data_IF_878841031467
#
_entry.id   IF_878841031467
#
_cell.length_a   1.000
_cell.length_b   1.000
_cell.length_c   1.000
_cell.angle_alpha   90.00
_cell.angle_beta   90.00
_cell.angle_gamma   90.00
#
_symmetry.space_group_name_H-M   'P 1'
#
loop_
_entity.id
_entity.type
_entity.pdbx_description
1 polymer ?
#
# COMPACT_ATOMS: atom_id res chain seq x y z
N UNK A 1 -0.09 25.88 -0.92
CA UNK A 1 -0.13 24.99 0.05
C UNK A 1 -1.39 24.93 1.16
N UNK A 2 -1.96 25.84 1.63
CA UNK A 2 -3.10 25.93 2.28
C UNK A 2 -4.49 25.51 1.11
N UNK A 3 -4.25 25.63 -0.19
CA UNK A 3 -5.79 25.41 -1.11
C UNK A 3 -5.72 24.08 -0.88
N UNK A 4 -4.56 22.96 -0.70
CA UNK A 4 -4.49 21.64 -0.99
C UNK A 4 -5.53 20.83 -0.03
N UNK A 5 -4.74 21.85 1.54
CA UNK A 5 -5.56 21.29 2.89
C UNK A 5 -7.06 21.98 3.00
N UNK A 6 -7.54 22.95 2.07
CA UNK A 6 -8.61 23.49 2.48
C UNK A 6 -9.77 22.30 1.26
N UNK A 7 -9.53 21.55 0.61
CA UNK A 7 -10.10 20.87 -0.45
C UNK A 7 -10.63 19.51 0.35
N UNK A 8 -9.59 18.95 1.39
CA UNK A 8 -9.79 18.00 2.40
C UNK A 8 -11.19 17.55 2.60
N UNK A 9 -12.21 16.91 1.33
CA UNK A 9 -13.17 16.39 1.42
C UNK A 9 -13.30 14.72 2.09
N UNK A 10 -14.20 14.40 2.39
CA UNK A 10 -14.51 12.55 2.45
C UNK A 10 -14.39 12.05 1.65
N UNK A 11 -14.83 12.71 0.46
CA UNK A 11 -14.61 12.35 -1.40
C UNK A 11 -12.71 12.17 -1.56
N UNK A 12 -11.66 13.36 -1.58
CA UNK A 12 -10.92 13.26 -1.63
C UNK A 12 -10.13 12.35 -0.79
N UNK A 13 -10.53 12.34 0.42
CA UNK A 13 -9.85 10.99 1.16
C UNK A 13 -10.41 9.55 0.59
N UNK A 14 -11.62 9.32 0.07
CA UNK A 14 -11.88 7.87 -0.23
C UNK A 14 -10.68 7.53 -1.33
N UNK A 15 -10.62 8.63 -2.34
CA UNK A 15 -9.34 8.09 -3.48
C UNK A 15 -8.06 7.95 -3.31
N UNK A 16 -7.77 8.85 -2.01
CA UNK A 16 -6.30 8.21 -1.27
C UNK A 16 -6.44 6.96 -0.71
N UNK A 17 -7.70 6.27 -0.06
CA UNK A 17 -7.37 5.32 0.57
C UNK A 17 -7.20 4.05 -0.48
N UNK A 18 -7.94 4.30 -1.88
CA UNK A 18 -8.15 3.43 -2.69
C UNK A 18 -6.94 3.05 -3.51
N UNK A 19 -6.07 4.30 -3.46
CA UNK A 19 -4.60 4.18 -3.80
C UNK A 19 -4.03 3.61 -3.29
N UNK A 20 -3.93 4.08 -2.14
CA UNK A 20 -3.21 3.25 -0.75
C UNK A 20 -3.38 1.51 -1.21
N UNK A 21 -4.62 1.22 -0.87
CA UNK A 21 -5.04 -0.31 -1.65
C UNK A 21 -4.24 -0.46 -2.91
N UNK A 22 -4.72 0.16 -3.79
CA UNK A 22 -3.91 0.27 -4.86
C UNK A 22 -2.23 -0.14 -4.81
N UNK A 23 -1.85 0.96 -4.23
CA UNK A 23 0.12 0.28 -3.82
C UNK A 23 0.14 -0.81 -2.93
N UNK A 24 -0.77 -1.28 -2.19
CA UNK A 24 -0.34 -2.16 -1.29
C UNK A 24 -0.56 -3.75 -2.24
N UNK A 25 -1.45 -3.96 -3.30
CA UNK A 25 -1.48 -5.24 -4.21
C UNK A 25 -0.82 -5.18 -5.04
N UNK A 26 -0.25 -3.52 -5.51
CA UNK A 26 1.22 -3.67 -6.66
C UNK A 26 2.24 -4.14 -5.69
N UNK A 27 2.55 -3.95 -4.91
CA UNK A 27 3.87 -3.92 -3.35
C UNK A 27 3.51 -5.81 -3.54
N UNK A 28 2.66 -5.96 -3.39
CA UNK A 28 2.55 -7.98 -3.11
C UNK A 28 2.73 -8.92 -4.52
N UNK A 29 2.68 -8.31 -5.93
CA UNK A 29 2.70 -8.57 -6.98
C UNK A 29 4.45 -8.33 -7.43
N UNK A 30 4.81 -7.17 -7.14
CA UNK A 30 6.61 -7.24 -7.20
C UNK A 30 7.26 -8.23 -6.26
N UNK A 31 6.62 -8.48 -5.35
CA UNK A 31 7.33 -9.13 -3.91
C UNK A 31 7.27 -10.74 -4.64
N UNK A 32 6.39 -10.68 -4.82
CA UNK A 32 6.01 -12.55 -5.40
C UNK A 32 6.76 -12.76 -6.39
N UNK A 33 6.71 -11.50 -7.64
CA UNK A 33 7.65 -11.57 -8.85
C UNK A 33 9.50 -11.66 -8.53
N UNK A 34 9.48 -10.69 -7.33
CA UNK A 34 11.03 -10.42 -7.45
C UNK A 34 11.52 -11.71 -6.19
N UNK A 35 10.77 -12.55 -5.53
CA UNK A 35 11.04 -13.41 -4.61
C UNK A 35 11.57 -15.59 -5.42
N UNK A 36 11.00 -15.20 -6.76
CA UNK A 36 11.27 -15.75 -7.46
C UNK A 36 13.09 -15.61 -8.50
N UNK A 37 13.59 -14.61 -8.10
CA UNK A 37 15.06 -13.92 -8.54
C UNK A 37 15.96 -14.31 -7.40
N UNK A 38 17.22 -15.05 -7.49
CA UNK A 38 17.85 -15.15 -6.44
C UNK A 38 18.07 -13.48 -5.82
N UNK A 39 17.85 -12.16 -6.64
CA UNK A 39 18.99 -11.20 -5.97
C UNK A 39 17.36 -10.34 -4.74
N UNK A 40 16.75 -10.85 -4.90
CA UNK A 40 15.73 -10.37 -3.90
C UNK A 40 15.34 -11.07 -1.97
N UNK A 41 15.27 -10.35 -1.79
CA UNK A 41 14.80 -11.00 -0.07
C UNK A 41 13.64 -10.44 0.41
N UNK A 42 12.58 -10.88 1.84
CA UNK A 42 11.58 -9.84 2.40
C UNK A 42 12.15 -9.38 3.43
N UNK A 43 12.54 -8.37 3.61
CA UNK A 43 12.78 -7.56 4.51
C UNK A 43 12.17 -7.42 5.36
N UNK A 44 10.72 -7.76 5.50
CA UNK A 44 9.42 -7.54 6.89
C UNK A 44 10.13 -9.32 7.34
N UNK A 45 10.26 -9.42 8.66
CA UNK A 45 10.57 -10.66 9.40
C UNK A 45 9.02 -11.32 9.66
N UNK A 46 8.07 -10.33 9.94
CA UNK A 46 6.37 -11.24 9.64
C UNK A 46 6.12 -11.72 8.13
N UNK A 47 6.62 -11.44 7.09
CA UNK A 47 6.31 -11.34 6.03
C UNK A 47 7.00 -12.68 5.66
N UNK A 48 7.98 -12.63 5.81
CA UNK A 48 9.20 -13.93 5.58
C UNK A 48 8.34 -15.29 5.56
N UNK A 49 7.91 -15.65 6.56
CA UNK A 49 7.20 -16.98 6.29
C UNK A 49 5.86 -16.81 5.63
N UNK A 50 4.66 -16.08 5.63
CA UNK A 50 4.00 -15.93 4.76
C UNK A 50 4.18 -15.52 3.15
N UNK A 51 5.33 -15.32 2.83
CA UNK A 51 5.27 -14.94 1.10
C UNK A 51 5.81 -16.49 0.90
N UNK A 52 5.96 -17.88 1.52
CA UNK A 52 6.48 -18.74 0.89
C UNK A 52 5.21 -19.68 0.14
N UNK A 53 4.03 -19.07 0.67
CA UNK A 53 2.81 -19.49 0.00
C UNK A 53 2.06 -18.02 -0.61
N UNK A 54 2.07 -18.25 -2.19
CA UNK A 54 1.74 -17.58 -3.05
C UNK A 54 0.23 -16.95 -2.09
N UNK A 55 -0.41 -18.02 -2.32
CA UNK A 55 -1.82 -18.13 -1.68
C UNK A 55 -2.32 -17.20 -0.18
N UNK A 56 -1.24 -17.53 1.27
CA UNK A 56 -1.34 -17.25 1.89
C UNK A 56 -0.96 -15.65 1.50
N UNK A 57 0.10 -15.12 1.26
CA UNK A 57 0.38 -13.67 0.84
C UNK A 57 -0.75 -13.49 0.29
N UNK A 58 -1.38 -13.42 -0.74
CA UNK A 58 -2.50 -12.85 -1.50
C UNK A 58 -3.79 -12.54 -0.33
N UNK A 59 -3.82 -13.88 0.82
CA UNK A 59 -5.15 -13.83 1.82
C UNK A 59 -4.51 -12.40 2.56
N UNK A 60 -3.31 -12.38 2.92
CA UNK A 60 -2.48 -11.50 3.84
C UNK A 60 -2.50 -9.81 3.47
N UNK A 61 -2.00 -9.84 2.32
CA UNK A 61 -1.68 -8.22 1.69
C UNK A 61 -2.94 -7.85 0.48
N UNK A 62 -3.62 -8.97 0.44
CA UNK A 62 -4.97 -8.52 -1.01
C UNK A 62 -6.23 -8.54 0.33
N UNK A 63 -6.58 -9.38 0.25
CA UNK A 63 -8.15 -9.54 1.26
C UNK A 63 -8.34 -9.16 2.34
N UNK A 64 -7.35 -9.24 3.39
CA UNK A 64 -7.42 -8.33 4.71
C UNK A 64 -7.44 -7.11 4.58
N UNK A 65 -6.13 -6.31 3.89
CA UNK A 65 -6.66 -5.17 3.96
C UNK A 65 -7.44 -4.57 3.11
N UNK A 66 -8.03 -5.44 1.97
CA UNK A 66 -9.29 -4.67 1.50
C UNK A 66 -10.63 -4.77 2.37
N UNK A 67 -10.79 -5.80 3.87
CA UNK A 67 -11.89 -5.74 4.49
C UNK A 67 -11.64 -4.48 5.21
N UNK A 68 -10.63 -4.27 5.64
CA UNK A 68 -10.00 -3.10 6.29
C UNK A 68 -10.20 -1.98 5.66
N UNK A 69 -10.12 -1.70 4.58
CA UNK A 69 -10.34 -0.22 3.64
C UNK A 69 -11.81 -0.65 3.74
N UNK A 70 -12.58 -1.46 3.28
CA UNK A 70 -13.78 -1.40 2.93
C UNK A 70 -14.81 -0.85 4.28
N UNK A 71 -14.21 -1.27 5.45
CA UNK A 71 -14.63 -0.57 7.33
C UNK A 71 -14.46 0.74 7.21
N UNK A 72 -12.80 1.03 7.04
CA UNK A 72 -12.91 2.48 6.97
C UNK A 72 -14.09 3.39 5.99
N UNK A 73 -13.79 2.81 5.02
CA UNK A 73 -14.93 3.37 3.97
C UNK A 73 -16.47 3.68 4.27
N UNK A 74 -16.90 2.56 4.82
CA UNK A 74 -18.12 2.41 5.64
C UNK A 74 -17.90 3.35 6.61
N UNK A 75 -17.15 3.59 7.48
CA UNK A 75 -16.97 4.61 8.94
C UNK A 75 -16.72 6.20 8.16
N UNK A 76 -16.53 6.30 7.49
CA UNK A 76 -16.43 7.76 6.35
C UNK A 76 -17.22 7.91 6.26
N UNK A 77 -18.45 7.28 5.94
CA UNK A 77 -19.98 7.62 5.81
C UNK A 77 -20.43 8.14 6.38
N UNK A 78 -20.36 7.76 8.00
CA UNK A 78 -21.28 7.66 9.01
C UNK A 78 -21.31 9.10 9.54
N UNK A 79 -19.91 9.05 9.91
CA UNK A 79 -19.66 10.21 10.58
C UNK A 79 -18.92 11.66 9.84
N UNK A 80 -19.46 12.54 10.37
CA UNK A 80 -18.88 14.11 10.10
C UNK A 80 -18.07 14.07 10.59
N UNK A 81 -16.44 14.15 10.19
CA UNK A 81 -14.87 13.97 10.60
C UNK A 81 -14.57 15.50 10.93
N UNK A 82 -14.35 15.50 12.00
CA UNK A 82 -13.95 16.77 12.52
C UNK A 82 -12.36 16.37 12.67
N UNK A 83 -11.50 15.15 11.97
CA UNK A 83 -10.29 15.43 12.16
C UNK A 83 -9.86 15.02 10.48
N UNK A 84 -10.38 15.34 10.03
CA UNK A 84 -10.03 14.96 8.29
C UNK A 84 -8.32 15.48 7.82
N UNK A 85 -8.15 16.22 8.75
CA UNK A 85 -6.48 16.77 8.62
C UNK A 85 -5.83 15.85 9.09
N UNK A 86 -6.27 15.03 10.19
CA UNK A 86 -5.37 14.29 10.72
C UNK A 86 -5.49 12.55 9.82
N UNK A 87 -6.81 12.36 9.63
CA UNK A 87 -6.36 10.99 8.32
C UNK A 87 -5.71 11.73 7.17
N UNK A 88 -5.83 13.07 6.60
CA UNK A 88 -5.33 13.04 5.43
C UNK A 88 -3.63 13.18 5.51
N UNK A 89 -3.33 13.58 6.83
CA UNK A 89 -1.72 13.17 7.29
C UNK A 89 -1.38 12.17 6.93
N UNK A 90 -1.81 11.32 8.03
CA UNK A 90 -1.70 9.74 8.36
C UNK A 90 -1.66 8.47 6.71
N UNK A 91 -2.39 9.06 5.77
CA UNK A 91 -2.23 8.74 4.89
C UNK A 91 -1.14 9.32 3.72
N UNK A 92 -1.08 10.34 4.21
CA UNK A 92 0.05 10.69 2.88
C UNK A 92 0.94 10.16 3.49
N UNK A 93 1.45 10.03 4.74
CA UNK A 93 2.74 9.27 5.80
C UNK A 93 2.68 7.75 4.80
N UNK A 94 2.27 7.09 5.28
CA UNK A 94 1.38 5.74 5.13
C UNK A 94 1.50 5.82 2.98
N UNK A 95 1.20 6.49 2.06
CA UNK A 95 1.71 6.12 1.15
C UNK A 95 3.00 6.59 0.96
N UNK A 96 3.77 7.90 1.52
CA UNK A 96 5.10 7.86 1.10
C UNK A 96 5.77 6.99 1.11
N UNK A 97 5.51 5.95 2.37
CA UNK A 97 6.41 4.51 2.53
C UNK A 97 6.28 3.58 1.93
N UNK A 98 5.08 3.55 1.05
CA UNK A 98 4.54 2.35 0.02
C UNK A 98 5.50 2.89 -1.29
N UNK A 99 5.61 4.24 -1.81
CA UNK A 99 6.34 5.05 -2.64
C UNK A 99 7.55 4.04 -2.54
N UNK A 100 8.26 4.66 -1.19
CA UNK A 100 9.54 4.22 -1.51
C UNK A 100 9.73 2.77 -1.54
N UNK A 101 8.90 1.72 -1.39
CA UNK A 101 9.08 0.46 -1.13
C UNK A 101 9.24 0.19 -2.74
N UNK A 102 7.71 0.54 -3.53
CA UNK A 102 7.81 0.32 -4.62
C UNK A 102 8.94 0.91 -5.54
N UNK A 103 9.60 2.16 -5.29
CA UNK A 103 11.02 2.85 -5.89
C UNK A 103 12.02 1.33 -5.89
N UNK A 104 11.92 1.11 -4.38
CA UNK A 104 12.97 -0.42 -4.18
C UNK A 104 12.43 -1.15 -4.96
N UNK A 105 11.51 -1.52 -4.92
CA UNK A 105 10.63 -3.16 -6.18
C UNK A 105 11.13 -2.62 -7.47
N UNK A 106 11.07 -1.43 -8.17
CA UNK A 106 11.50 -1.00 -9.16
C UNK A 106 13.16 -0.89 -9.76
N UNK A 107 13.86 -0.73 -8.76
CA UNK A 107 15.12 -0.49 -9.16
C UNK A 107 15.75 -2.28 -8.81
N UNK A 108 15.83 -2.89 -7.70
CA UNK A 108 15.27 -4.27 -8.19
C UNK A 108 14.98 -5.14 -9.33
N UNK A 109 14.30 -4.80 -9.60
CA UNK A 109 13.29 -5.06 -10.89
C UNK A 109 14.13 -4.80 -11.96
N UNK A 110 14.58 -3.45 -12.11
CA UNK A 110 15.57 -2.98 -13.33
C UNK A 110 17.16 -3.57 -12.99
N UNK A 111 17.27 -3.78 -11.84
CA UNK A 111 19.02 -4.43 -11.76
C UNK A 111 18.66 -6.01 -12.57
N UNK A 112 17.57 -6.93 -12.35
CA UNK A 112 17.61 -8.36 -13.11
C UNK A 112 17.79 -8.03 -14.12
N UNK A 113 16.94 -7.25 -15.04
CA UNK A 113 16.55 -6.94 -16.50
C UNK A 113 18.18 -6.59 -17.08
N UNK A 114 18.72 -6.18 -16.10
CA UNK A 114 20.18 -5.47 -16.39
C UNK A 114 21.02 -6.58 -16.72
N UNK A 115 21.23 -7.75 -15.91
CA UNK A 115 22.12 -9.03 -15.91
C UNK A 115 21.38 -9.71 -16.15
N UNK A 116 20.39 -10.09 -16.86
CA UNK A 116 20.09 -11.62 -17.67
C UNK A 116 20.09 -11.22 -19.12
#
# INVERSE_FOLDING_TARGET
>A
MIYFIKNASAYTLRYKILFLYFLNVVDILFTLALLRTPYFYEANVLMQDIVTSDFMSIIVKVIVPAIVIIYILYLLNLHPYENLIFCNLAILLVTLFYLVILFMHLGHTYYYFKIT
#
